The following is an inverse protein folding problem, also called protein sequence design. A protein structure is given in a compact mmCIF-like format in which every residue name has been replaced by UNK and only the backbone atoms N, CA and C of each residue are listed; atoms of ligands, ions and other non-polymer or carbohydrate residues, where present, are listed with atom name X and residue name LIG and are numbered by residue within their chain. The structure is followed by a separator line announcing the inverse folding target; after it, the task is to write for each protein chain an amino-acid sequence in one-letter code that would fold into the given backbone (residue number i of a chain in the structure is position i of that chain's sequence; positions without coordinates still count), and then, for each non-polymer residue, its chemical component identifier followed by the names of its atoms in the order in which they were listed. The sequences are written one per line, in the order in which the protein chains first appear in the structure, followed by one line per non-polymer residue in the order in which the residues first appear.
data_IF_050643537516
#
_entry.id   IF_050643537516
#
_cell.length_a   1.000
_cell.length_b   1.000
_cell.length_c   1.000
_cell.angle_alpha   90.00
_cell.angle_beta   90.00
_cell.angle_gamma   90.00
#
_symmetry.space_group_name_H-M   'P 1'
#
loop_
_entity.id
_entity.type
_entity.pdbx_description
1 polymer ?
#
# COMPACT_ATOMS: atom_id res chain seq x y z
N UNK A 1 8.05 16.92 7.05
CA UNK A 1 7.86 16.14 5.48
C UNK A 1 8.16 14.93 6.12
N UNK A 2 7.32 14.10 5.94
CA UNK A 2 6.87 12.93 6.47
C UNK A 2 7.90 11.93 5.64
N UNK A 3 8.27 10.87 5.56
CA UNK A 3 8.29 9.94 4.40
C UNK A 3 7.16 8.38 4.60
N UNK A 4 6.19 8.37 3.80
CA UNK A 4 4.93 7.57 3.88
C UNK A 4 5.20 7.02 3.13
N UNK A 5 5.06 5.18 3.44
CA UNK A 5 4.89 3.81 2.75
C UNK A 5 2.98 3.60 2.42
N UNK A 6 2.58 3.19 1.23
CA UNK A 6 1.65 2.75 0.71
C UNK A 6 1.90 1.33 0.44
N UNK A 7 1.11 0.55 1.15
CA UNK A 7 1.40 -1.18 0.66
C UNK A 7 -0.08 -1.76 0.49
N UNK A 8 0.09 -2.10 -0.91
CA UNK A 8 -1.07 -2.39 -1.75
C UNK A 8 -1.52 -1.27 -2.33
N UNK A 9 -2.35 -1.65 -3.79
CA UNK A 9 -2.71 -0.56 -4.89
C UNK A 9 -4.27 -0.63 -4.96
N UNK A 10 -5.11 0.11 -3.98
CA UNK A 10 -6.20 0.36 -4.43
C UNK A 10 -5.84 1.47 -5.07
N UNK A 11 -7.47 1.95 -6.09
CA UNK A 11 -7.39 3.30 -6.61
C UNK A 11 -7.38 4.49 -5.29
N UNK A 12 -8.65 3.66 -4.40
CA UNK A 12 -8.25 5.06 -3.29
C UNK A 12 -6.42 5.08 -2.91
N UNK A 13 -5.90 4.13 -2.58
CA UNK A 13 -4.79 4.01 -2.36
C UNK A 13 -3.72 5.12 -3.51
N UNK A 14 -4.06 4.63 -4.41
CA UNK A 14 -2.97 5.61 -5.50
C UNK A 14 -3.61 7.27 -5.49
N UNK A 15 -4.86 7.62 -4.89
CA UNK A 15 -5.27 8.84 -5.04
C UNK A 15 -5.14 9.72 -3.89
N UNK A 16 -4.67 8.94 -2.81
CA UNK A 16 -3.78 8.92 -1.36
C UNK A 16 -2.51 9.87 -2.09
N UNK A 17 -1.64 8.68 -2.18
CA UNK A 17 -0.80 8.82 -2.69
C UNK A 17 -0.46 9.63 -3.20
N UNK A 18 -1.05 10.07 -4.20
CA UNK A 18 -0.76 11.29 -5.15
C UNK A 18 -0.78 12.75 -4.57
N UNK A 19 -2.22 13.04 -3.62
CA UNK A 19 -2.75 13.83 -2.74
C UNK A 19 -0.84 14.13 -2.14
N UNK A 20 -0.64 12.87 -0.94
CA UNK A 20 0.24 13.35 -0.25
C UNK A 20 1.60 13.98 -1.08
N UNK A 21 2.24 13.11 -2.16
CA UNK A 21 3.32 14.11 -2.79
C UNK A 21 2.91 15.48 -3.28
N UNK A 22 2.02 15.80 -3.67
CA UNK A 22 1.27 17.23 -3.71
C UNK A 22 1.53 18.12 -2.85
N UNK A 23 1.34 17.76 -1.03
CA UNK A 23 1.78 18.19 -0.28
C UNK A 23 2.98 18.24 -0.04
N UNK A 24 3.57 17.81 -0.65
CA UNK A 24 5.34 17.77 -0.02
C UNK A 24 6.22 16.54 0.54
N UNK A 25 5.20 15.29 0.89
CA UNK A 25 5.87 13.95 1.49
C UNK A 25 6.54 13.73 0.88
N UNK A 26 7.50 12.19 0.92
CA UNK A 26 7.89 11.70 0.10
C UNK A 26 7.22 10.39 0.49
N UNK A 27 6.65 10.07 -0.57
CA UNK A 27 5.65 8.88 -0.74
C UNK A 27 6.44 7.31 -1.57
N UNK A 28 6.38 6.55 -1.06
CA UNK A 28 6.82 5.16 -1.48
C UNK A 28 5.78 4.43 -1.52
N UNK A 29 5.57 3.50 -2.87
CA UNK A 29 3.93 2.72 -3.31
C UNK A 29 5.29 1.35 -3.00
N UNK A 30 4.35 0.54 -2.76
CA UNK A 30 4.53 -1.10 -2.74
C UNK A 30 3.52 -1.76 -3.01
N UNK A 31 3.50 -2.29 -4.56
CA UNK A 31 2.34 -2.98 -4.91
C UNK A 31 2.22 -4.14 -4.10
N UNK A 32 0.94 -4.59 -3.76
CA UNK A 32 0.71 -5.87 -2.69
C UNK A 32 0.43 -6.61 -3.98
N UNK A 33 1.03 -7.56 -4.56
CA UNK A 33 0.49 -8.45 -5.36
C UNK A 33 1.13 -9.94 -4.87
N UNK A 34 1.95 -10.17 -4.15
CA UNK A 34 2.36 -10.90 -3.46
C UNK A 34 2.36 -11.47 -2.06
N UNK A 35 2.50 -12.51 -1.62
CA UNK A 35 1.81 -12.92 -0.39
C UNK A 35 3.28 -12.36 0.29
N UNK A 36 4.08 -12.25 -0.28
CA UNK A 36 5.23 -11.60 0.31
C UNK A 36 5.93 -10.48 -0.16
N UNK A 37 6.55 -9.53 0.61
CA UNK A 37 7.26 -8.81 -0.09
C UNK A 37 8.44 -8.54 0.20
N UNK A 38 9.16 -8.52 -1.23
CA UNK A 38 10.96 -8.73 -0.99
C UNK A 38 11.78 -7.55 -0.24
N UNK A 39 12.65 -8.19 0.09
CA UNK A 39 13.68 -7.36 0.54
C UNK A 39 13.97 -5.57 0.46
N UNK A 40 14.41 -5.49 -0.47
CA UNK A 40 14.42 -4.16 -0.64
C UNK A 40 13.02 -3.52 -0.47
N UNK A 41 11.85 -3.76 -0.53
CA UNK A 41 10.42 -3.18 -0.05
C UNK A 41 10.58 -3.12 1.45
N UNK A 42 10.63 -4.04 2.07
CA UNK A 42 10.91 -4.27 3.31
C UNK A 42 11.62 -3.00 3.86
N UNK A 43 13.31 -3.18 3.43
CA UNK A 43 13.94 -2.39 3.76
C UNK A 43 13.83 -0.80 3.68
N UNK A 44 12.65 -0.27 2.38
CA UNK A 44 12.36 1.31 1.81
C UNK A 44 11.12 1.12 3.20
N UNK A 45 9.91 0.51 3.39
CA UNK A 45 8.90 0.76 4.56
C UNK A 45 9.60 0.50 5.77
N UNK A 46 11.14 0.12 5.96
CA UNK A 46 11.40 0.45 7.23
C UNK A 46 11.77 1.89 7.40
N UNK A 47 12.03 2.91 6.68
CA UNK A 47 12.19 4.03 7.21
C UNK A 47 11.27 4.93 6.42
N UNK A 48 10.13 4.65 6.78
CA UNK A 48 9.09 5.34 6.60
C UNK A 48 8.34 5.39 7.75
N UNK A 49 8.09 6.96 8.01
CA UNK A 49 7.40 7.57 9.45
C UNK A 49 6.25 7.21 9.03
N UNK A 50 5.69 6.93 8.25
CA UNK A 50 4.27 6.58 8.08
C UNK A 50 3.91 5.47 7.45
N UNK A 51 3.30 4.34 7.29
CA UNK A 51 2.76 2.81 6.78
C UNK A 51 1.12 2.97 6.24
N UNK A 52 1.01 2.65 5.56
CA UNK A 52 -0.35 3.11 5.21
C UNK A 52 -1.22 1.51 3.91
N UNK A 53 -1.81 0.74 4.45
CA UNK A 53 -1.87 -0.74 4.33
C UNK A 53 -2.87 -0.21 3.75
N UNK A 54 -3.18 -0.59 2.60
CA UNK A 54 -4.28 -0.62 1.74
C UNK A 54 -4.68 -1.90 0.64
N UNK A 55 -5.38 -2.46 1.38
CA UNK A 55 -5.65 -3.99 1.03
C UNK A 55 -7.07 -4.16 0.27
N UNK A 56 -7.27 -4.54 -0.67
CA UNK A 56 -8.99 -4.87 -1.07
C UNK A 56 -9.02 -6.27 -0.33
N UNK A 57 -10.24 -6.25 0.28
CA UNK A 57 -10.91 -7.52 1.25
C UNK A 57 -10.93 -8.38 0.17
N UNK A 58 -10.64 -9.88 0.08
CA UNK A 58 -11.30 -11.00 -1.08
C UNK A 58 -12.38 -10.98 -0.95
N UNK A 59 -13.24 -10.78 -1.93
CA UNK A 59 -14.40 -11.19 -2.02
C UNK A 59 -14.86 -12.47 -1.52
N UNK A 60 -15.36 -12.43 -0.41
CA UNK A 60 -15.66 -14.03 -0.22
C UNK A 60 -16.49 -14.62 -1.04
N UNK A 61 -16.50 -15.06 -1.96
CA UNK A 61 -17.60 -15.71 -3.18
C UNK A 61 -17.98 -16.84 -1.89
N UNK A 62 -19.48 -16.23 -1.65
CA UNK A 62 -19.89 -17.24 -0.41
C UNK A 62 -20.38 -18.92 -1.49
N UNK A 63 -19.24 -19.60 -1.17
CA UNK A 63 -19.42 -21.46 -1.29
C UNK A 63 -20.85 -21.42 -1.99
N UNK A 64 -21.65 -21.24 -3.14
CA UNK A 64 -22.56 -21.79 -3.32
C UNK A 64 -22.59 -23.30 -3.34
N UNK A 65 -22.69 -24.15 -2.08
CA UNK A 65 -22.90 -25.50 -2.12
C UNK A 65 -24.14 -25.70 -2.47
N UNK A 66 -24.42 -26.00 -3.55
CA UNK A 66 -25.46 -27.01 -5.01
C UNK A 66 -25.28 -28.14 -4.41
#
# INVERSE_FOLDING_TARGET
MARIAFIGLTDIGQILARKLKSSGHKVQVCPFDSQELDQPSIAAIAICDIRVLSLIEPKTTPNSTL
#
